data_IF_652404484680
#
_entry.id   IF_652404484680
#
_cell.length_a   1.000
_cell.length_b   1.000
_cell.length_c   1.000
_cell.angle_alpha   90.00
_cell.angle_beta   90.00
_cell.angle_gamma   90.00
#
_symmetry.space_group_name_H-M   'P 1'
#
loop_
_entity.id
_entity.type
_entity.pdbx_description
1 polymer ?
#
# COMPACT_ATOMS: atom_id res chain seq x y z
N UNK A 1 4.16 8.66 -25.30
CA UNK A 1 3.49 9.03 -24.29
C UNK A 1 4.49 9.56 -23.03
N UNK A 2 4.39 10.61 -22.26
CA UNK A 2 5.47 11.47 -21.30
C UNK A 2 5.25 11.17 -19.73
N UNK A 3 5.97 10.44 -19.06
CA UNK A 3 5.87 10.04 -18.01
C UNK A 3 6.77 10.56 -16.80
N UNK A 4 6.43 11.57 -15.95
CA UNK A 4 6.65 12.60 -14.97
C UNK A 4 7.03 11.41 -14.04
N UNK A 5 8.39 11.23 -13.71
CA UNK A 5 8.72 10.80 -12.16
C UNK A 5 8.62 10.97 -11.50
N UNK A 6 8.86 12.45 -11.25
CA UNK A 6 8.59 13.65 -10.17
C UNK A 6 7.56 13.60 -9.81
N UNK A 7 6.66 12.86 -10.03
CA UNK A 7 5.54 12.94 -9.00
C UNK A 7 5.17 11.41 -8.53
N UNK A 8 6.58 10.51 -8.37
CA UNK A 8 5.92 9.46 -7.85
C UNK A 8 6.71 9.47 -6.17
N UNK A 9 6.27 8.55 -5.23
CA UNK A 9 6.79 8.81 -4.09
C UNK A 9 8.07 8.20 -3.99
N UNK A 10 8.77 8.22 -2.79
CA UNK A 10 10.36 8.04 -2.73
C UNK A 10 10.40 6.44 -3.17
N UNK A 11 11.46 5.64 -3.98
CA UNK A 11 11.32 4.43 -3.81
C UNK A 11 11.13 3.62 -2.29
N UNK A 12 10.00 2.57 -2.43
CA UNK A 12 10.13 1.63 -0.76
C UNK A 12 11.34 0.88 -0.83
N UNK A 13 11.80 0.99 0.48
CA UNK A 13 12.51 -0.12 0.40
C UNK A 13 12.14 -1.22 1.95
N UNK A 14 11.24 -1.10 2.56
CA UNK A 14 10.68 -1.55 3.89
C UNK A 14 11.33 -1.58 5.05
N UNK A 15 11.71 -0.03 4.45
CA UNK A 15 12.69 0.47 6.01
C UNK A 15 11.24 0.61 7.61
N UNK A 16 11.79 0.87 8.72
CA UNK A 16 10.92 1.31 9.39
C UNK A 16 10.12 2.25 9.31
N UNK A 17 10.91 3.51 8.43
CA UNK A 17 9.80 4.36 8.31
C UNK A 17 9.27 4.18 7.18
N UNK A 18 9.48 3.35 6.08
CA UNK A 18 8.73 3.32 4.74
C UNK A 18 7.39 2.39 5.42
N UNK A 19 6.80 1.26 6.16
CA UNK A 19 6.16 0.68 6.87
C UNK A 19 5.49 1.67 7.66
N UNK A 20 6.41 2.32 8.52
CA UNK A 20 4.95 3.47 9.16
C UNK A 20 3.90 4.22 7.97
N UNK A 21 4.78 4.54 6.90
CA UNK A 21 3.73 5.45 5.73
C UNK A 21 3.17 4.81 4.67
N UNK A 22 3.22 3.55 5.04
CA UNK A 22 3.09 2.14 3.57
C UNK A 22 1.72 3.11 2.73
N UNK A 23 0.46 3.12 3.62
CA UNK A 23 -1.11 3.56 3.49
C UNK A 23 -0.64 4.69 2.32
N UNK A 24 0.12 6.14 3.14
CA UNK A 24 0.43 6.85 2.52
C UNK A 24 1.37 6.92 0.68
N UNK A 25 2.22 5.93 1.23
CA UNK A 25 3.16 5.66 -0.05
C UNK A 25 2.14 4.71 -1.02
N UNK A 26 1.40 3.74 -0.76
CA UNK A 26 0.38 3.47 -1.85
C UNK A 26 -0.59 3.56 -2.48
N UNK A 27 -1.40 5.11 -1.90
CA UNK A 27 -2.42 5.90 -2.29
C UNK A 27 -1.08 7.23 -3.27
N UNK A 28 -0.10 7.82 -2.94
CA UNK A 28 0.70 8.22 -3.35
C UNK A 28 0.92 7.59 -5.03
N UNK A 29 1.28 6.44 -5.27
CA UNK A 29 1.85 5.65 -5.82
C UNK A 29 0.65 5.31 -7.28
N UNK A 30 -0.40 4.84 -6.19
CA UNK A 30 -1.95 4.73 -7.34
C UNK A 30 -1.87 5.85 -7.74
N UNK A 31 -2.27 7.40 -7.47
CA UNK A 31 -2.18 8.49 -7.99
C UNK A 31 -1.01 8.96 -8.84
N UNK A 32 0.24 8.28 -9.13
CA UNK A 32 1.14 8.92 -10.19
C UNK A 32 0.66 8.04 -11.03
N UNK A 33 0.28 6.47 -10.79
CA UNK A 33 -0.22 6.00 -11.98
C UNK A 33 -1.18 6.22 -12.15
N UNK A 34 -2.38 6.60 -12.17
CA UNK A 34 -3.30 7.23 -12.54
C UNK A 34 -2.99 8.50 -13.78
N UNK A 35 -2.64 9.65 -12.64
CA UNK A 35 -1.94 10.62 -13.64
C UNK A 35 -1.18 10.76 -14.76
N UNK A 36 -0.37 9.25 -14.68
CA UNK A 36 0.16 9.91 -16.06
C UNK A 36 -0.29 8.58 -16.57
N UNK A 37 -1.68 8.27 -16.51
CA UNK A 37 -2.15 7.44 -17.54
C UNK A 37 -1.50 5.95 -17.76
N UNK A 38 -0.94 5.60 -16.68
CA UNK A 38 -0.10 3.91 -17.48
C UNK A 38 -0.95 3.08 -17.61
N UNK A 39 -1.05 2.06 -18.63
CA UNK A 39 -1.55 1.42 -18.68
C UNK A 39 -1.48 -0.34 -17.51
N UNK A 40 -2.23 -1.19 -17.26
CA UNK A 40 -2.07 -2.06 -16.20
C UNK A 40 -0.73 -3.08 -16.06
N UNK A 41 -0.20 -3.49 -17.41
CA UNK A 41 1.19 -4.24 -17.55
C UNK A 41 2.04 -3.41 -17.18
N UNK A 42 2.21 -1.97 -17.47
CA UNK A 42 3.14 -1.07 -17.62
C UNK A 42 3.29 -0.51 -16.14
N UNK A 43 2.21 -0.53 -15.09
CA UNK A 43 1.70 -0.22 -13.71
C UNK A 43 2.99 -1.28 -12.96
N UNK A 44 2.36 -2.80 -13.49
CA UNK A 44 2.93 -3.72 -12.73
C UNK A 44 4.33 -4.16 -12.88
N UNK A 45 4.84 -3.40 -14.16
CA UNK A 45 6.96 -3.23 -14.56
C UNK A 45 7.02 -2.17 -13.33
N UNK A 46 6.48 -0.83 -13.34
CA UNK A 46 6.91 0.04 -12.43
C UNK A 46 7.16 0.06 -11.10
N UNK A 47 6.10 -0.89 -10.59
CA UNK A 47 5.77 -1.10 -9.34
C UNK A 47 6.65 -2.08 -8.68
N UNK A 48 7.53 -3.35 -9.59
CA UNK A 48 8.64 -3.82 -9.56
C UNK A 48 10.07 -3.04 -9.33
N UNK A 49 10.31 -1.88 -10.44
CA UNK A 49 10.96 -1.10 -10.40
C UNK A 49 11.07 0.22 -9.08
N UNK A 50 9.93 0.45 -8.53
CA UNK A 50 9.85 1.17 -7.33
C UNK A 50 10.18 0.20 -6.26
N UNK A 51 10.40 -0.69 -6.04
CA UNK A 51 10.87 -1.62 -4.55
C UNK A 51 12.44 -1.83 -4.72
N UNK A 52 13.21 -1.37 -3.65
CA UNK A 52 14.25 -1.82 -3.13
C UNK A 52 14.26 -2.50 -2.01
N UNK A 53 15.77 -2.75 -1.80
CA UNK A 53 16.41 -3.33 -0.32
C UNK A 53 15.56 -5.02 0.01
N UNK A 54 14.84 -4.76 0.90
CA UNK A 54 14.10 -5.97 2.06
C UNK A 54 12.75 -6.30 0.73
N UNK A 55 12.03 -4.79 0.03
CA UNK A 55 10.74 -5.05 -0.23
C UNK A 55 11.16 -5.52 -1.79
N UNK A 56 12.46 -5.60 -2.57
CA UNK A 56 12.45 -5.63 -3.71
C UNK A 56 12.80 -7.48 -3.95
N UNK A 57 13.72 -7.87 -2.27
CA UNK A 57 13.68 -9.12 -2.12
C UNK A 57 12.30 -10.12 -2.12
N UNK A 58 11.54 -9.94 -0.91
CA UNK A 58 10.11 -9.97 -0.57
C UNK A 58 9.32 -10.58 -1.94
N UNK A 59 9.48 -9.44 -2.60
CA UNK A 59 8.38 -9.43 -4.61
C UNK A 59 9.13 -10.37 -5.15
N UNK A 60 10.61 -10.39 -5.49
CA UNK A 60 11.75 -11.71 -5.74
C UNK A 60 11.28 -12.84 -5.06
N UNK A 61 10.89 -12.87 -3.81
CA UNK A 61 10.05 -14.71 -3.87
C UNK A 61 9.35 -14.74 -4.03
N UNK A 62 8.25 -13.80 -3.88
CA UNK A 62 6.46 -13.88 -4.48
C UNK A 62 6.28 -14.28 -6.14
N UNK A 63 7.76 -13.65 -7.09
CA UNK A 63 7.59 -13.38 -8.11
C UNK A 63 6.94 -14.64 -9.29
N UNK A 64 7.50 -16.31 -8.61
CA UNK A 64 6.61 -17.40 -9.38
C UNK A 64 5.68 -17.34 -9.01
N UNK A 65 4.67 -17.23 -7.99
CA UNK A 65 3.35 -17.23 -7.54
C UNK A 65 2.77 -16.65 -8.56
N UNK A 66 3.47 -15.06 -8.03
CA UNK A 66 2.62 -13.87 -8.19
C UNK A 66 2.70 -13.89 -10.03
N UNK A 67 3.37 -14.71 -10.95
CA UNK A 67 3.29 -14.49 -12.06
C UNK A 67 2.27 -15.64 -12.73
N UNK A 68 2.39 -16.72 -12.40
CA UNK A 68 1.41 -18.25 -12.15
C UNK A 68 -0.27 -17.89 -11.95
N UNK A 69 -0.75 -16.87 -10.79
CA UNK A 69 -1.38 -16.04 -10.79
C UNK A 69 -1.84 -14.76 -11.58
N UNK A 70 -0.79 -14.60 -12.28
CA UNK A 70 -1.54 -12.84 -12.82
C UNK A 70 -1.98 -12.34 -11.71
N UNK A 71 -0.87 -11.31 -11.28
CA UNK A 71 -0.99 -10.48 -10.33
C UNK A 71 -0.85 -9.23 -10.95
N UNK A 72 -2.07 -8.65 -10.71
CA UNK A 72 -2.41 -7.28 -10.59
C UNK A 72 -1.66 -6.23 -9.75
N UNK A 73 -1.41 -5.33 -10.49
CA UNK A 73 -1.11 -4.13 -9.02
C UNK A 73 -1.94 -4.14 -8.00
N UNK A 74 -3.00 -3.90 -7.87
CA UNK A 74 -4.22 -3.85 -6.96
C UNK A 74 -3.31 -5.06 -6.15
N UNK A 75 -3.41 -6.71 -6.61
CA UNK A 75 -3.24 -7.39 -5.55
C UNK A 75 -1.88 -7.45 -4.92
N UNK A 76 -0.62 -7.24 -5.66
CA UNK A 76 0.54 -6.76 -5.10
C UNK A 76 0.97 -5.52 -3.91
N UNK A 77 -0.10 -4.60 -4.17
CA UNK A 77 -0.36 -3.60 -3.04
C UNK A 77 -1.08 -4.24 -1.75
N UNK A 78 -2.14 -4.81 -2.50
CA UNK A 78 -2.69 -5.56 -0.62
C UNK A 78 -1.84 -6.45 -0.07
N UNK A 79 -0.91 -7.66 -0.85
CA UNK A 79 -0.12 -8.30 0.15
C UNK A 79 1.29 -7.27 0.42
N UNK A 80 1.38 -6.42 -0.29
CA UNK A 80 2.50 -5.54 0.33
C UNK A 80 2.10 -5.13 1.36
N UNK A 81 0.85 -4.55 1.67
CA UNK A 81 -0.17 -4.42 3.16
C UNK A 81 -0.11 -4.88 3.95
N UNK A 82 -0.41 -6.26 4.08
CA UNK A 82 0.11 -7.53 4.96
C UNK A 82 1.06 -7.67 5.01
N UNK A 83 2.25 -7.55 4.60
CA UNK A 83 3.67 -8.12 5.02
C UNK A 83 4.50 -7.05 6.02
N UNK A 84 3.89 -5.20 5.18
CA UNK A 84 4.18 -4.86 5.84
C UNK A 84 3.84 -3.31 6.56
N UNK A 85 2.39 -3.47 6.38
CA UNK A 85 1.86 -2.79 7.17
C UNK A 85 1.64 -3.34 8.19
N UNK A 86 1.05 -1.88 9.13
CA UNK A 86 0.78 -1.87 10.30
C UNK A 86 -0.73 -3.10 10.66
N UNK A 87 -0.33 -3.95 11.74
CA UNK A 87 -1.24 -5.29 11.65
C UNK A 87 -2.66 -4.88 11.80
N UNK A 88 -4.02 -5.56 11.21
CA UNK A 88 -5.31 -4.39 10.59
C UNK A 88 -5.55 -4.86 12.05
N UNK A 89 -5.50 -3.26 13.08
CA UNK A 89 -6.71 -2.99 13.91
C UNK A 89 -7.79 -3.02 13.47
N UNK A 90 -8.59 -4.48 13.45
CA UNK A 90 -10.12 -4.73 13.10
C UNK A 90 -10.65 -3.79 14.35
N UNK A 91 -10.71 -2.42 13.92
CA UNK A 91 -12.07 -1.88 14.22
C UNK A 91 -13.16 -2.22 13.47
N UNK A 92 -13.44 -3.27 14.15
CA UNK A 92 -14.63 -3.83 14.42
C UNK A 92 -15.29 -2.70 15.50
N UNK A 93 -15.86 -1.29 15.20
CA UNK A 93 -16.35 0.11 15.47
C UNK A 93 -16.88 -0.90 16.38
N UNK A 94 -16.91 -1.08 17.32
CA UNK A 94 -17.73 -1.08 18.94
C UNK A 94 -18.56 0.27 18.92
N UNK A 95 -19.60 0.10 18.33
CA UNK A 95 -20.87 1.14 18.41
C UNK A 95 -21.04 1.72 20.07
N UNK A 96 -20.49 0.69 20.89
CA UNK A 96 -20.16 0.82 22.54
C UNK A 96 -19.47 1.70 23.07
N UNK A 97 -18.20 1.88 22.51
CA UNK A 97 -17.67 3.04 22.78
C UNK A 97 -17.69 4.14 22.62
N UNK A 98 -18.55 4.67 21.67
CA UNK A 98 -19.12 6.07 21.25
C UNK A 98 -20.22 6.01 22.02
N UNK A 99 -21.12 5.02 22.28
CA UNK A 99 -22.08 5.57 23.63
C UNK A 99 -21.69 5.52 24.90
N UNK A 100 -20.28 4.82 25.22
CA UNK A 100 -19.71 4.93 26.74
C UNK A 100 -19.48 6.41 26.51
N UNK A 101 -18.80 7.18 25.29
CA UNK A 101 -18.78 8.51 25.52
C UNK A 101 -19.73 9.48 25.05
N UNK A 102 -20.91 9.25 24.70
CA UNK A 102 -21.85 10.23 24.89
C UNK A 102 -23.21 10.03 25.92
N UNK A 103 -22.73 8.84 26.89
CA UNK A 103 -23.22 8.81 28.17
C UNK A 103 -22.51 9.60 28.87
N UNK A 104 -20.96 9.48 29.26
CA UNK A 104 -20.58 10.30 30.16
C UNK A 104 -20.70 11.90 29.77
N UNK A 105 -21.07 12.38 28.63
CA UNK A 105 -21.20 13.73 28.23
C UNK A 105 -22.71 14.58 28.96
N UNK A 106 -23.68 13.79 29.10
CA UNK A 106 -25.45 13.53 29.68
C UNK A 106 -25.12 13.14 31.19
N UNK A 107 -24.25 13.11 31.66
CA UNK A 107 -24.11 13.53 33.27
C UNK A 107 -23.14 14.12 34.30
N UNK A 108 -23.02 15.28 32.99
CA UNK A 108 -22.33 16.64 33.93
C UNK A 108 -23.14 17.91 33.60
#
# INVERSE_FOLDING_TARGET
MTTYFEVFPSKFAASTEDCANLEVWICAFRDAIKYNGIKEDEANRLFRLWLVGDAAKWRLELQETALAQQWKLDRWLKEMKKNYGPPEVNYKGDIWTLKLFIKSKEES
#
